data_IF_750799515725
#
_entry.id   IF_750799515725
#
_cell.length_a   1.000
_cell.length_b   1.000
_cell.length_c   1.000
_cell.angle_alpha   90.00
_cell.angle_beta   90.00
_cell.angle_gamma   90.00
#
_symmetry.space_group_name_H-M   'P 1'
#
loop_
_entity.id
_entity.type
_entity.pdbx_description
1 polymer ?
#
# COMPACT_ATOMS: atom_id res chain seq x y z
N UNK A 1 1.87 1.24 16.29
CA UNK A 1 1.03 0.66 15.67
C UNK A 1 1.55 0.16 14.49
N UNK A 2 1.63 -0.75 13.19
CA UNK A 2 1.62 -1.54 12.68
C UNK A 2 1.04 -1.30 11.14
N UNK A 3 1.82 -0.89 9.94
CA UNK A 3 0.87 -1.23 8.46
C UNK A 3 1.60 -2.41 7.84
N UNK A 4 0.46 -3.24 7.74
CA UNK A 4 0.95 -4.49 6.80
C UNK A 4 0.87 -4.07 5.10
N UNK A 5 1.87 -3.96 4.43
CA UNK A 5 0.89 -3.59 3.10
C UNK A 5 1.35 -4.99 2.49
N UNK A 6 0.20 -5.43 1.71
CA UNK A 6 0.31 -6.65 0.68
C UNK A 6 -0.40 -6.67 -0.58
N UNK A 7 0.23 -7.03 -1.62
CA UNK A 7 -0.12 -6.97 -3.15
C UNK A 7 -0.93 -8.53 -3.44
N UNK A 8 -2.33 -8.40 -4.10
CA UNK A 8 -2.69 -9.30 -4.68
C UNK A 8 -2.74 -9.26 -6.31
N UNK A 9 -2.35 -10.38 -7.14
CA UNK A 9 -2.47 -10.49 -8.54
C UNK A 9 -2.67 -12.02 -8.73
N UNK A 10 -1.98 -12.16 -10.22
CA UNK A 10 -2.87 -13.08 -10.79
C UNK A 10 -1.45 -13.84 -11.49
N UNK A 11 -0.80 -15.16 -11.17
CA UNK A 11 0.37 -15.22 -11.90
C UNK A 11 -0.24 -17.03 -12.10
N UNK A 12 0.11 -17.30 -13.78
CA UNK A 12 0.10 -18.20 -14.01
C UNK A 12 -1.48 -19.09 -13.98
N UNK A 13 -2.63 -18.34 -13.75
CA UNK A 13 -4.24 -18.37 -13.63
C UNK A 13 -4.27 -18.39 -12.18
N UNK A 14 -3.83 -18.20 -11.13
CA UNK A 14 -3.35 -18.43 -10.15
C UNK A 14 -3.23 -17.40 -8.81
N UNK A 15 -4.42 -17.11 -8.31
CA UNK A 15 -4.15 -15.99 -7.02
C UNK A 15 -2.68 -15.92 -6.40
N UNK A 16 -1.99 -14.85 -5.85
CA UNK A 16 -1.02 -14.83 -5.59
C UNK A 16 -1.29 -13.60 -4.36
N UNK A 17 -0.52 -13.96 -3.35
CA UNK A 17 -0.19 -13.01 -2.03
C UNK A 17 1.16 -12.71 -1.71
N UNK A 18 1.31 -11.65 -1.83
CA UNK A 18 2.73 -11.43 -1.17
C UNK A 18 2.87 -10.07 -0.61
N UNK A 19 3.32 -10.27 1.21
CA UNK A 19 3.30 -8.81 1.69
C UNK A 19 5.06 -8.46 1.30
N UNK A 20 4.61 -7.06 0.47
CA UNK A 20 5.48 -6.02 -0.16
C UNK A 20 6.16 -5.33 0.99
N UNK A 21 5.75 -4.76 2.33
CA UNK A 21 6.47 -4.69 3.52
C UNK A 21 5.84 -4.41 4.45
N UNK A 22 5.94 -4.29 5.73
CA UNK A 22 5.86 -3.99 7.33
C UNK A 22 6.15 -3.19 7.81
N UNK A 23 5.39 -1.60 8.18
CA UNK A 23 5.99 -0.35 8.56
C UNK A 23 5.55 0.14 9.68
N UNK A 24 6.19 0.48 10.58
CA UNK A 24 6.22 1.08 12.14
C UNK A 24 5.36 2.59 11.78
N UNK A 25 4.18 2.15 12.39
CA UNK A 25 3.62 4.18 12.20
C UNK A 25 4.05 4.85 13.04
N UNK A 26 4.82 5.56 13.17
CA UNK A 26 5.46 6.50 14.10
C UNK A 26 4.88 6.99 15.19
N UNK A 27 3.46 7.41 15.18
CA UNK A 27 2.38 8.12 15.86
C UNK A 27 1.19 7.39 15.74
N UNK A 28 0.82 6.40 16.25
CA UNK A 28 -0.06 5.55 16.42
C UNK A 28 -1.42 6.62 17.08
N UNK A 29 -2.69 6.36 16.54
CA UNK A 29 -4.03 6.69 17.22
C UNK A 29 -5.13 7.61 16.49
N UNK A 30 -4.68 8.39 15.16
CA UNK A 30 -5.15 9.35 14.20
C UNK A 30 -5.48 8.88 13.10
N UNK A 31 -6.48 9.14 12.45
CA UNK A 31 -6.96 8.66 10.75
C UNK A 31 -6.00 9.40 10.25
N UNK A 32 -5.69 10.44 10.15
CA UNK A 32 -4.61 11.04 9.75
C UNK A 32 -3.31 10.78 9.20
N UNK A 33 -2.50 10.39 10.29
CA UNK A 33 -1.64 9.66 10.49
C UNK A 33 -1.72 8.70 9.48
N UNK A 34 -2.28 7.25 9.35
CA UNK A 34 -2.55 6.03 8.82
C UNK A 34 -2.83 6.73 7.30
N UNK A 35 -3.52 8.04 6.84
CA UNK A 35 -3.68 8.24 5.28
C UNK A 35 -2.39 9.08 5.34
N UNK A 36 -1.73 10.02 6.14
CA UNK A 36 -0.29 10.42 5.59
C UNK A 36 0.38 9.29 5.32
N UNK A 37 0.82 8.13 5.75
CA UNK A 37 1.28 6.89 5.77
C UNK A 37 0.78 6.52 4.41
N UNK A 38 -0.12 6.24 4.33
CA UNK A 38 -0.74 5.31 3.15
C UNK A 38 -0.29 6.09 1.62
N UNK A 39 -0.30 7.50 1.82
CA UNK A 39 -0.14 8.44 0.75
C UNK A 39 1.47 8.41 0.42
N UNK A 40 2.26 8.08 1.38
CA UNK A 40 3.63 7.91 1.70
C UNK A 40 4.22 6.83 0.62
N UNK A 41 3.52 5.63 1.35
CA UNK A 41 3.41 4.73 0.53
C UNK A 41 3.73 4.38 -0.91
N UNK A 42 2.28 5.14 -1.28
CA UNK A 42 1.80 4.89 -3.20
C UNK A 42 2.96 5.68 -3.32
N UNK A 43 3.70 6.50 -2.71
CA UNK A 43 4.32 7.26 -3.85
C UNK A 43 6.06 6.97 -4.06
N UNK A 44 6.64 6.48 -2.86
CA UNK A 44 7.71 5.13 -2.25
C UNK A 44 7.35 4.23 -3.45
N UNK A 45 6.65 3.43 -3.77
CA UNK A 45 6.12 2.41 -4.66
C UNK A 45 5.41 2.61 -5.90
N UNK A 46 5.96 3.84 -5.87
CA UNK A 46 5.34 4.70 -7.76
C UNK A 46 4.42 3.83 -8.36
N UNK A 47 3.30 3.55 -7.30
CA UNK A 47 2.02 2.88 -7.24
C UNK A 47 1.07 4.43 -7.47
N UNK A 48 0.86 4.95 -6.84
CA UNK A 48 0.17 6.61 -7.51
C UNK A 48 0.35 6.91 -8.79
N UNK A 49 1.05 7.16 -9.59
CA UNK A 49 1.11 7.10 -11.25
C UNK A 49 0.43 6.06 -11.67
N UNK A 50 0.49 4.70 -11.18
CA UNK A 50 -0.53 3.70 -11.71
C UNK A 50 -2.02 3.60 -11.39
N UNK A 51 -2.76 3.89 -10.82
CA UNK A 51 -3.85 4.41 -9.86
C UNK A 51 -4.52 4.62 -11.03
N UNK A 52 -3.71 6.38 -10.98
CA UNK A 52 -4.67 7.68 -11.89
C UNK A 52 -5.01 6.80 -13.47
N UNK A 53 -3.67 6.12 -14.07
CA UNK A 53 -3.82 5.56 -15.57
C UNK A 53 -5.26 4.49 -15.38
N UNK A 54 -5.54 3.73 -14.15
CA UNK A 54 -6.85 3.02 -14.47
C UNK A 54 -8.42 3.69 -14.10
N UNK A 55 -8.30 4.94 -13.81
CA UNK A 55 -9.27 5.28 -13.57
C UNK A 55 -10.00 6.93 -14.62
N UNK A 56 -9.44 6.51 -15.50
CA UNK A 56 -9.55 7.10 -16.98
C UNK A 56 -11.01 6.21 -17.93
#
# INVERSE_FOLDING_TARGET
>A
AFVAVSVYFEHNGEPLTLPLDIIEVPKSHTGEELAQMFADILEEYGISEKVSQLLV
#
